data_IF_301790624564
#
_entry.id   IF_301790624564
#
_cell.length_a   1.000
_cell.length_b   1.000
_cell.length_c   1.000
_cell.angle_alpha   90.00
_cell.angle_beta   90.00
_cell.angle_gamma   90.00
#
_symmetry.space_group_name_H-M   'P 1'
#
loop_
_entity.id
_entity.type
_entity.pdbx_description
1 polymer ?
#
# COMPACT_ATOMS: atom_id res chain seq x y z
N UNK A 1 16.23 -2.91 -3.70
CA UNK A 1 17.43 -2.28 -3.11
C UNK A 1 17.46 -2.49 -1.74
N UNK A 2 18.64 -2.94 -1.50
CA UNK A 2 18.49 -2.72 0.09
C UNK A 2 19.67 -2.10 0.41
N UNK A 3 19.38 -1.22 2.03
CA UNK A 3 20.57 -0.52 2.03
C UNK A 3 20.98 -1.07 3.81
N UNK A 4 21.81 -1.38 3.88
CA UNK A 4 22.25 -2.02 5.17
C UNK A 4 22.64 -1.09 6.05
N UNK A 5 21.61 -0.67 7.45
CA UNK A 5 22.22 0.31 8.71
C UNK A 5 23.25 0.27 9.31
N UNK A 6 23.68 1.17 9.62
CA UNK A 6 25.07 0.59 10.43
C UNK A 6 25.01 -0.53 11.52
N UNK A 7 24.10 -0.35 12.36
CA UNK A 7 23.74 -1.43 13.37
C UNK A 7 22.52 -2.11 13.41
N UNK A 8 22.26 -2.54 12.44
CA UNK A 8 21.10 -3.34 11.88
C UNK A 8 20.99 -4.76 12.63
N UNK A 9 22.39 -5.33 11.97
CA UNK A 9 22.43 -6.38 12.95
C UNK A 9 22.43 -6.76 14.27
N UNK A 10 23.44 -5.61 14.81
CA UNK A 10 23.85 -5.29 16.22
C UNK A 10 22.55 -5.16 17.07
N UNK A 11 21.39 -5.03 16.38
CA UNK A 11 19.65 -4.24 16.82
C UNK A 11 19.34 -5.46 16.77
N UNK A 12 19.03 -6.19 15.56
CA UNK A 12 18.15 -7.32 16.04
C UNK A 12 18.66 -8.26 15.64
N UNK A 13 19.91 -8.91 15.63
CA UNK A 13 21.02 -10.23 16.08
C UNK A 13 20.91 -11.31 14.83
N UNK A 14 19.92 -11.48 13.71
CA UNK A 14 20.08 -12.44 12.84
C UNK A 14 21.37 -12.29 12.56
N UNK A 15 21.06 -14.00 12.13
CA UNK A 15 22.52 -14.75 11.19
C UNK A 15 23.01 -14.87 10.45
N UNK A 16 21.73 -14.84 9.52
CA UNK A 16 22.00 -14.53 8.09
C UNK A 16 20.70 -13.66 7.68
N UNK A 17 20.22 -12.88 6.51
CA UNK A 17 19.26 -12.29 5.76
C UNK A 17 19.28 -12.66 4.39
N UNK A 18 18.15 -13.01 3.93
CA UNK A 18 17.58 -13.50 2.24
C UNK A 18 16.17 -12.54 2.12
N UNK A 19 16.74 -11.68 0.59
CA UNK A 19 15.76 -11.24 -0.26
C UNK A 19 14.73 -12.00 -0.43
N UNK A 20 13.30 -11.59 -0.49
CA UNK A 20 12.07 -12.33 -1.68
C UNK A 20 11.31 -11.41 -2.34
N UNK A 21 11.31 -11.50 -3.16
CA UNK A 21 10.83 -10.33 -4.10
C UNK A 21 9.54 -11.22 -4.57
N UNK A 22 8.56 -10.72 -4.41
CA UNK A 22 6.89 -11.49 -4.82
C UNK A 22 6.73 -10.78 -5.55
N UNK A 23 5.92 -10.88 -7.25
CA UNK A 23 5.54 -10.26 -8.03
C UNK A 23 4.54 -11.28 -8.65
N UNK A 24 3.81 -10.87 -9.36
CA UNK A 24 2.42 -11.21 -10.63
C UNK A 24 3.49 -11.55 -11.86
N UNK A 25 2.89 -12.37 -12.90
CA UNK A 25 3.08 -12.29 -14.18
C UNK A 25 2.13 -12.62 -15.31
N UNK A 26 2.18 -12.36 -16.51
CA UNK A 26 1.21 -12.24 -17.43
C UNK A 26 1.80 -12.77 -18.30
N UNK A 27 1.35 -13.81 -19.20
CA UNK A 27 1.85 -14.40 -20.27
C UNK A 27 1.25 -13.36 -21.60
N UNK A 28 0.76 -12.00 -21.53
CA UNK A 28 0.56 -10.97 -22.09
C UNK A 28 1.40 -9.86 -21.60
N UNK A 29 1.97 -9.15 -22.77
CA UNK A 29 2.32 -7.49 -22.61
C UNK A 29 1.28 -7.23 -21.57
N UNK A 30 1.66 -6.08 -21.02
CA UNK A 30 0.87 -5.28 -20.85
C UNK A 30 0.37 -3.85 -21.70
N UNK A 31 0.76 -4.07 -22.50
CA UNK A 31 -0.07 -3.00 -23.74
C UNK A 31 -1.12 -3.80 -24.20
N UNK A 32 -1.24 -4.83 -24.18
CA UNK A 32 -2.53 -5.46 -25.00
C UNK A 32 -3.53 -5.59 -23.73
N UNK A 33 -2.96 -5.69 -22.70
CA UNK A 33 -3.80 -6.16 -21.24
C UNK A 33 -4.46 -4.40 -21.29
N UNK A 34 -3.92 -3.56 -21.35
CA UNK A 34 -4.13 -1.83 -21.17
C UNK A 34 -5.07 -1.65 -22.32
N UNK A 35 -4.77 -2.31 -23.62
CA UNK A 35 -5.80 -1.95 -23.91
C UNK A 35 -6.91 -2.63 -24.19
N UNK A 36 -7.25 -4.00 -23.78
CA UNK A 36 -8.35 -4.77 -23.20
C UNK A 36 -9.36 -3.86 -22.03
N UNK A 37 -8.47 -3.74 -20.72
CA UNK A 37 -8.94 -2.51 -19.74
C UNK A 37 -9.24 -1.44 -19.69
N UNK A 38 -8.70 -0.65 -21.05
CA UNK A 38 -9.02 0.54 -21.23
C UNK A 38 -10.51 0.70 -22.33
N UNK A 39 -10.63 0.03 -23.12
CA UNK A 39 -11.67 -0.52 -23.70
C UNK A 39 -13.46 0.47 -23.70
N UNK A 40 -13.98 0.83 -24.83
CA UNK A 40 -15.45 1.35 -24.14
C UNK A 40 -16.21 0.45 -23.84
N UNK A 41 -16.93 0.31 -22.50
CA UNK A 41 -17.53 -1.07 -22.09
C UNK A 41 -17.11 -1.74 -21.86
N UNK A 42 -15.70 -2.06 -21.21
CA UNK A 42 -14.95 -2.63 -20.33
C UNK A 42 -15.78 -2.53 -18.95
N UNK A 43 -15.69 -3.63 -18.24
CA UNK A 43 -16.42 -3.55 -16.71
C UNK A 43 -15.75 -3.24 -15.78
N UNK A 44 -14.08 -2.74 -16.36
CA UNK A 44 -13.23 -2.08 -15.38
C UNK A 44 -12.70 -3.35 -14.40
N UNK A 45 -12.81 -4.91 -14.52
CA UNK A 45 -12.11 -5.93 -14.06
C UNK A 45 -10.66 -5.63 -14.07
N UNK A 46 -9.75 -5.74 -13.70
CA UNK A 46 -8.28 -5.82 -13.44
C UNK A 46 -7.89 -6.72 -14.27
N UNK A 47 -7.47 -6.92 -15.18
CA UNK A 47 -6.56 -8.35 -15.71
C UNK A 47 -5.64 -9.38 -14.64
N UNK A 48 -6.48 -10.56 -14.69
CA UNK A 48 -6.03 -11.48 -13.54
C UNK A 48 -4.58 -11.71 -14.30
N UNK A 49 -3.25 -12.00 -13.35
CA UNK A 49 -2.58 -12.56 -13.60
C UNK A 49 -2.16 -14.35 -13.65
N UNK A 50 -1.46 -14.51 -14.66
CA UNK A 50 -1.33 -16.39 -14.88
C UNK A 50 -0.86 -16.81 -14.05
N UNK A 51 0.03 -16.41 -13.44
CA UNK A 51 1.27 -16.62 -12.38
C UNK A 51 1.74 -15.85 -11.16
N UNK A 52 1.89 -16.27 -9.79
CA UNK A 52 2.75 -15.65 -9.03
C UNK A 52 4.05 -15.96 -9.13
N UNK A 53 5.34 -15.18 -9.19
CA UNK A 53 6.55 -15.48 -8.81
C UNK A 53 7.27 -15.02 -7.78
N UNK A 54 8.15 -15.88 -7.07
CA UNK A 54 9.01 -15.61 -6.18
C UNK A 54 10.38 -15.39 -6.77
N UNK A 55 10.92 -14.37 -6.37
CA UNK A 55 12.74 -14.16 -7.07
C UNK A 55 12.37 -14.70 -8.58
N UNK A 56 11.52 -14.07 -9.62
CA UNK A 56 10.93 -14.74 -10.61
C UNK A 56 10.97 -15.74 -11.12
N UNK A 57 10.66 -16.69 -10.00
CA UNK A 57 9.54 -18.60 -10.30
C UNK A 57 8.90 -18.38 -9.86
N UNK A 58 8.07 -19.30 -10.72
CA UNK A 58 6.88 -19.57 -10.39
C UNK A 58 6.14 -20.45 -11.26
N UNK A 59 5.17 -21.28 -10.62
CA UNK A 59 4.40 -22.55 -11.29
C UNK A 59 3.20 -22.20 -11.54
N UNK A 60 2.29 -22.71 -12.38
CA UNK A 60 0.89 -22.39 -12.55
C UNK A 60 0.24 -23.58 -12.03
N UNK A 61 -1.25 -22.85 -11.11
CA UNK A 61 -1.62 -23.21 -10.31
C UNK A 61 -1.08 -23.68 -8.82
N UNK A 62 -0.80 -22.21 -8.04
CA UNK A 62 -0.32 -22.25 -6.33
C UNK A 62 -0.75 -21.23 -5.96
N UNK A 63 -1.18 -21.60 -4.16
CA UNK A 63 -1.39 -20.97 -3.26
C UNK A 63 -0.30 -20.65 -2.22
N UNK A 64 0.30 -19.26 -2.20
CA UNK A 64 0.90 -19.05 -1.30
C UNK A 64 0.73 -18.91 0.01
N UNK A 65 1.74 -19.84 1.07
CA UNK A 65 1.52 -19.87 2.11
C UNK A 65 3.06 -20.39 3.26
N UNK A 66 3.47 -19.45 3.96
CA UNK A 66 4.70 -19.72 4.77
C UNK A 66 3.56 -20.18 5.70
N UNK A 67 3.86 -21.36 6.24
CA UNK A 67 3.22 -22.15 7.20
C UNK A 67 3.66 -22.85 8.58
N UNK A 68 3.25 -22.91 9.54
CA UNK A 68 4.10 -22.85 11.04
C UNK A 68 4.85 -22.37 11.38
N UNK A 69 5.15 -21.09 11.05
CA UNK A 69 6.30 -20.13 11.48
C UNK A 69 5.77 -18.81 11.96
N UNK A 70 5.82 -18.18 12.92
CA UNK A 70 5.31 -16.99 13.26
C UNK A 70 6.77 -16.30 12.66
N UNK A 71 5.80 -15.15 12.19
CA UNK A 71 7.40 -13.86 11.49
C UNK A 71 6.97 -12.74 12.25
N UNK A 72 8.32 -12.59 13.05
CA UNK A 72 8.86 -11.09 14.08
C UNK A 72 8.89 -10.04 13.01
N UNK A 73 7.96 -9.00 12.44
CA UNK A 73 8.27 -7.81 11.92
C UNK A 73 9.06 -7.24 12.60
N UNK A 74 10.28 -6.73 11.79
CA UNK A 74 11.19 -5.55 12.59
C UNK A 74 11.25 -4.43 11.71
N UNK A 75 10.62 -4.54 10.36
CA UNK A 75 11.21 -3.13 9.81
C UNK A 75 10.08 -3.06 9.06
N UNK A 76 9.24 -1.90 8.15
CA UNK A 76 8.22 -1.94 7.15
C UNK A 76 8.58 -0.48 6.34
N UNK A 77 8.62 -0.79 5.50
CA UNK A 77 8.70 0.32 3.84
C UNK A 77 10.16 0.93 4.51
N UNK A 78 11.61 0.19 4.73
CA UNK A 78 12.96 0.89 5.59
C UNK A 78 12.89 1.63 6.78
N UNK A 79 11.23 1.59 7.82
CA UNK A 79 10.64 1.76 8.45
C UNK A 79 11.29 1.27 9.80
N UNK A 80 12.22 0.93 10.69
CA UNK A 80 12.46 0.39 11.68
C UNK A 80 10.97 0.15 12.82
N UNK A 81 10.53 -0.99 13.32
CA UNK A 81 9.75 -1.09 14.15
C UNK A 81 10.04 -2.06 15.39
N UNK A 82 9.14 -1.90 16.50
CA UNK A 82 8.65 -2.06 18.01
C UNK A 82 8.43 -4.12 16.98
N UNK A 83 8.97 -5.11 17.36
CA UNK A 83 8.96 -6.05 17.28
C UNK A 83 7.95 -6.84 17.01
N UNK A 84 7.02 -7.35 16.36
CA UNK A 84 5.58 -7.49 16.35
C UNK A 84 5.43 -8.76 15.28
N UNK A 85 5.23 -9.81 15.88
CA UNK A 85 5.11 -11.06 15.81
C UNK A 85 3.12 -11.60 15.53
N UNK A 86 3.45 -12.24 14.06
CA UNK A 86 2.24 -12.52 13.74
C UNK A 86 2.10 -14.05 13.16
N UNK A 87 1.16 -14.95 12.39
CA UNK A 87 1.31 -15.70 11.27
C UNK A 87 1.21 -15.77 10.06
N UNK A 88 0.66 -14.66 9.92
CA UNK A 88 0.61 -14.25 8.59
C UNK A 88 0.77 -12.90 8.37
N UNK A 89 1.10 -12.27 7.12
CA UNK A 89 1.69 -11.02 6.49
C UNK A 89 0.71 -10.83 5.31
N UNK A 90 0.01 -9.97 4.72
CA UNK A 90 -0.57 -9.69 3.28
C UNK A 90 0.76 -8.93 3.27
N UNK A 91 0.77 -8.81 1.90
CA UNK A 91 1.98 -8.23 0.85
C UNK A 91 1.44 -7.41 -0.04
N UNK A 92 1.09 -6.30 -0.02
CA UNK A 92 0.57 -5.43 -0.99
C UNK A 92 1.50 -4.60 -1.55
N UNK A 93 1.09 -4.10 -3.48
CA UNK A 93 2.07 -3.77 -4.40
C UNK A 93 2.50 -2.50 -3.37
N UNK A 94 4.34 -2.39 -3.68
CA UNK A 94 4.75 -1.55 -3.40
C UNK A 94 5.46 -1.12 -1.58
N UNK A 95 4.39 -2.11 -1.08
CA UNK A 95 5.44 -2.52 0.45
C UNK A 95 6.44 -3.62 1.05
N UNK A 96 6.77 -3.53 1.78
CA UNK A 96 8.56 -4.39 2.09
C UNK A 96 8.00 -4.17 3.69
N UNK A 97 8.54 -5.19 3.80
CA UNK A 97 8.61 -5.94 5.25
C UNK A 97 10.25 -6.87 5.78
N UNK A 98 10.56 -6.41 6.49
CA UNK A 98 11.83 -6.96 7.09
C UNK A 98 11.26 -7.85 8.55
N UNK A 99 11.40 -9.51 8.19
CA UNK A 99 10.68 -9.86 9.35
C UNK A 99 11.35 -11.62 9.59
N UNK A 100 12.01 -11.80 10.78
CA UNK A 100 12.62 -12.99 11.27
C UNK A 100 11.49 -14.28 11.43
N UNK A 101 11.71 -15.42 10.94
CA UNK A 101 10.74 -16.29 11.44
C UNK A 101 11.32 -16.97 12.61
N UNK A 102 10.39 -17.56 13.47
CA UNK A 102 10.48 -18.21 14.80
C UNK A 102 11.75 -19.65 14.47
N UNK A 103 12.38 -20.14 15.32
CA UNK A 103 13.47 -21.36 15.07
C UNK A 103 12.68 -22.89 15.07
N UNK A 104 10.79 -22.63 15.04
CA UNK A 104 10.41 -23.67 14.48
C UNK A 104 10.54 -24.13 12.90
N UNK A 105 10.68 -26.15 13.15
CA UNK A 105 11.47 -26.82 12.25
C UNK A 105 10.36 -26.17 10.79
N UNK A 106 10.92 -27.16 9.56
CA UNK A 106 10.64 -27.17 8.34
C UNK A 106 9.07 -27.26 8.73
N UNK A 107 8.32 -26.87 7.29
CA UNK A 107 7.10 -26.92 6.12
C UNK A 107 7.55 -27.36 5.01
N UNK A 108 6.32 -28.06 4.62
CA UNK A 108 6.11 -29.07 3.46
C UNK A 108 4.81 -28.27 2.79
N UNK A 109 4.30 -27.67 3.10
CA UNK A 109 2.83 -27.01 2.52
C UNK A 109 3.13 -25.94 2.27
N UNK A 110 4.50 -25.21 2.60
CA UNK A 110 4.46 -23.99 1.47
C UNK A 110 4.69 -23.95 -0.01
N UNK A 111 4.35 -23.24 -0.55
CA UNK A 111 4.79 -22.75 -2.22
C UNK A 111 6.10 -22.66 -2.23
N UNK A 112 6.94 -22.50 -1.29
CA UNK A 112 8.30 -22.42 -1.41
C UNK A 112 9.33 -23.28 0.00
N UNK A 113 9.43 -24.41 0.00
CA UNK A 113 10.47 -25.19 1.49
C UNK A 113 11.64 -24.32 1.51
N UNK A 114 11.43 -23.60 2.79
CA UNK A 114 12.58 -22.46 3.41
C UNK A 114 13.63 -24.32 3.65
N UNK A 115 14.75 -24.28 2.84
CA UNK A 115 15.40 -25.49 3.18
C UNK A 115 16.75 -24.68 3.64
N UNK A 116 17.00 -25.05 5.30
CA UNK A 116 18.38 -25.07 6.06
C UNK A 116 18.95 -26.15 5.43
N UNK A 117 20.31 -25.51 5.10
CA UNK A 117 21.44 -26.52 4.57
C UNK A 117 21.55 -27.46 5.64
N UNK A 118 21.84 -28.62 4.45
CA UNK A 118 22.32 -30.02 4.91
C UNK A 118 21.35 -30.74 5.05
N UNK A 119 19.83 -30.46 4.75
CA UNK A 119 18.43 -31.36 5.30
C UNK A 119 17.75 -31.89 4.29
N UNK A 120 17.57 -33.06 3.41
CA UNK A 120 17.03 -33.81 2.81
C UNK A 120 15.50 -32.73 1.95
N UNK A 121 15.47 -32.57 1.22
CA UNK A 121 13.91 -32.33 0.86
C UNK A 121 13.01 -33.76 1.27
N UNK A 122 11.74 -33.48 2.29
CA UNK A 122 11.00 -34.50 2.57
C UNK A 122 9.55 -34.56 1.65
N UNK A 123 8.97 -35.68 1.64
CA UNK A 123 8.20 -36.01 0.93
C UNK A 123 7.43 -35.02 1.03
N UNK A 124 5.50 -34.79 0.10
CA UNK A 124 4.60 -33.60 0.67
C UNK A 124 4.04 -34.68 1.76
N UNK A 125 3.37 -34.16 2.38
CA UNK A 125 2.70 -34.50 3.89
C UNK A 125 1.09 -33.88 3.43
N UNK A 126 0.03 -34.92 3.90
CA UNK A 126 -1.43 -34.17 3.93
C UNK A 126 -1.36 -32.81 4.49
N UNK A 127 -2.55 -32.14 3.70
CA UNK A 127 -2.80 -30.82 4.25
C UNK A 127 -3.74 -30.90 5.77
N UNK A 128 -3.05 -30.57 6.73
CA UNK A 128 -4.22 -30.19 8.00
C UNK A 128 -4.02 -28.66 8.27
N UNK A 129 -5.29 -27.87 8.03
CA UNK A 129 -5.41 -26.95 8.49
C UNK A 129 -6.85 -27.15 9.37
N UNK A 130 -6.57 -26.73 10.48
CA UNK A 130 -7.25 -25.13 10.78
C UNK A 130 -6.71 -24.81 11.89
N UNK A 131 -5.40 -23.76 11.21
CA UNK A 131 -5.02 -22.71 12.93
C UNK A 131 -5.71 -21.55 12.48
N UNK A 132 -5.90 -20.99 13.94
CA UNK A 132 -6.37 -19.42 13.94
C UNK A 132 -5.45 -18.49 13.47
N UNK A 133 -4.77 -18.03 12.46
CA UNK A 133 -4.50 -17.34 12.49
C UNK A 133 -4.10 -15.68 13.08
N UNK A 134 -3.23 -15.49 13.29
CA UNK A 134 -2.64 -13.88 14.21
C UNK A 134 -2.63 -13.58 12.90
N UNK A 135 -3.36 -12.75 11.93
CA UNK A 135 -2.88 -11.43 11.27
C UNK A 135 -1.92 -10.25 11.53
N UNK A 136 -1.19 -9.42 10.59
CA UNK A 136 -0.92 -8.13 10.48
C UNK A 136 -1.63 -7.45 10.52
N UNK A 137 -2.28 -6.65 12.02
CA UNK A 137 -2.53 -5.23 11.82
C UNK A 137 -1.85 -4.23 11.95
N UNK A 138 -1.86 -3.75 10.28
CA UNK A 138 -0.82 -2.16 10.33
C UNK A 138 -1.02 -1.21 11.30
N UNK A 139 -2.18 -0.97 12.23
CA UNK A 139 -2.61 -0.13 12.82
C UNK A 139 -2.11 -0.05 14.18
N UNK A 140 -1.65 -1.98 14.68
CA UNK A 140 -0.98 -2.46 15.73
C UNK A 140 0.69 -1.83 15.53
N UNK A 141 1.44 -1.87 14.75
CA UNK A 141 2.71 -1.51 14.82
C UNK A 141 3.11 -0.04 15.33
N UNK A 142 4.56 0.07 16.08
CA UNK A 142 5.02 0.90 16.61
C UNK A 142 6.21 1.19 15.65
N UNK A 143 6.47 2.27 14.91
CA UNK A 143 8.08 2.83 14.73
C UNK A 143 8.44 2.80 15.64
N UNK A 144 10.46 1.99 15.33
CA UNK A 144 11.65 2.47 15.98
C UNK A 144 12.42 3.05 15.55
N UNK A 145 13.12 4.28 15.84
CA UNK A 145 12.85 5.09 17.35
C UNK A 145 11.52 5.99 17.18
N UNK A 146 10.94 5.76 17.79
CA UNK A 146 9.24 6.21 18.53
C UNK A 146 9.42 7.76 17.73
N UNK A 147 8.50 8.10 16.88
CA UNK A 147 8.05 9.48 15.93
C UNK A 147 6.45 9.71 16.66
N UNK A 148 6.75 10.72 16.85
CA UNK A 148 5.33 11.03 17.02
C UNK A 148 4.73 11.65 15.69
N UNK A 149 3.50 11.88 15.38
CA UNK A 149 3.35 12.77 14.31
C UNK A 149 2.84 14.37 14.76
N UNK A 150 2.96 15.13 13.88
CA UNK A 150 2.86 16.65 13.84
C UNK A 150 1.37 16.89 14.58
N UNK A 151 1.28 17.64 15.30
CA UNK A 151 -0.18 17.99 16.09
C UNK A 151 -0.50 19.32 15.21
N UNK A 152 0.13 20.26 14.97
CA UNK A 152 -0.78 21.26 14.45
C UNK A 152 -0.55 20.53 12.41
N UNK A 153 -1.29 20.97 11.54
CA UNK A 153 -1.62 19.90 10.31
C UNK A 153 -2.43 21.15 10.00
N UNK A 154 -2.33 21.73 8.43
CA UNK A 154 -3.09 21.75 7.69
C UNK A 154 -3.84 20.30 6.39
N UNK A 155 -5.55 20.39 6.91
CA UNK A 155 -6.21 19.53 6.34
C UNK A 155 -6.33 19.39 4.79
N UNK A 156 -6.09 18.12 4.07
CA UNK A 156 -6.65 17.95 2.71
C UNK A 156 -7.17 16.90 2.38
N UNK A 157 -8.19 16.81 1.73
CA UNK A 157 -9.20 15.80 1.59
C UNK A 157 -9.20 15.26 0.26
N UNK A 158 -9.30 14.08 -0.33
CA UNK A 158 -9.61 14.00 -1.87
C UNK A 158 -10.83 12.61 -1.47
N UNK A 159 -11.60 12.43 -2.57
CA UNK A 159 -12.26 11.23 -3.10
C UNK A 159 -11.84 10.48 -4.43
N UNK A 160 -11.57 9.42 -3.75
CA UNK A 160 -10.82 8.45 -4.89
C UNK A 160 -11.96 7.04 -5.00
N UNK A 161 -12.24 6.85 -6.47
CA UNK A 161 -13.42 5.99 -7.35
C UNK A 161 -12.49 5.49 -8.24
N UNK A 162 -12.75 4.42 -8.69
CA UNK A 162 -12.44 4.10 -10.00
C UNK A 162 -14.16 3.94 -10.66
N UNK A 163 -14.14 4.55 -11.91
CA UNK A 163 -15.57 4.60 -12.65
C UNK A 163 -15.35 4.94 -14.24
N UNK A 164 -16.27 4.76 -15.04
CA UNK A 164 -16.35 5.14 -16.61
C UNK A 164 -17.53 5.73 -16.86
N UNK A 165 -17.33 7.10 -16.73
CA UNK A 165 -18.44 8.48 -17.09
C UNK A 165 -18.54 8.51 -18.44
N UNK A 166 -17.26 8.23 -19.18
CA UNK A 166 -17.08 8.43 -20.66
C UNK A 166 -17.04 6.54 -21.24
N UNK A 167 -17.69 5.72 -20.28
CA UNK A 167 -17.48 4.33 -21.22
C UNK A 167 -16.41 3.81 -20.80
N UNK A 168 -15.47 4.37 -20.19
CA UNK A 168 -14.01 3.87 -20.20
C UNK A 168 -13.57 3.72 -18.76
N UNK A 169 -13.39 3.11 -18.09
CA UNK A 169 -12.97 2.92 -16.49
C UNK A 169 -11.47 3.65 -16.54
N UNK A 170 -11.64 4.40 -15.19
CA UNK A 170 -10.19 5.45 -15.21
C UNK A 170 -10.58 5.45 -13.52
N UNK A 171 -9.05 5.62 -12.63
CA UNK A 171 -9.65 6.02 -11.65
C UNK A 171 -9.25 7.84 -11.44
N UNK A 172 -10.14 8.18 -10.86
CA UNK A 172 -10.49 10.05 -10.54
C UNK A 172 -10.43 9.93 -8.95
N UNK A 173 -9.99 11.40 -8.83
CA UNK A 173 -9.50 12.28 -7.58
C UNK A 173 -10.01 13.35 -7.85
N UNK A 174 -10.94 13.35 -6.59
CA UNK A 174 -11.85 14.76 -6.21
C UNK A 174 -11.31 15.67 -5.09
N UNK A 175 -10.82 17.18 -4.73
CA UNK A 175 -10.52 17.61 -3.64
C UNK A 175 -11.37 18.17 -3.49
N UNK A 176 -13.45 17.93 -3.60
CA UNK A 176 -14.10 19.34 -3.12
C UNK A 176 -15.18 18.50 -2.83
N UNK A 177 -15.24 17.41 -2.18
CA UNK A 177 -15.91 15.83 -2.01
C UNK A 177 -17.24 16.26 -2.84
N UNK A 178 -17.12 16.11 -4.05
CA UNK A 178 -17.43 16.37 -5.50
C UNK A 178 -17.49 15.61 -6.57
N UNK A 179 -17.43 14.28 -7.22
CA UNK A 179 -16.87 13.16 -7.67
C UNK A 179 -17.84 13.87 -8.93
N UNK A 180 -18.38 15.53 -9.22
CA UNK A 180 -18.72 16.14 -10.63
C UNK A 180 -17.71 16.51 -11.00
N UNK A 181 -16.61 17.07 -10.11
CA UNK A 181 -15.46 17.52 -11.14
C UNK A 181 -14.43 16.96 -10.23
N UNK A 182 -14.33 15.37 -10.49
CA UNK A 182 -13.21 14.45 -10.47
C UNK A 182 -12.33 14.46 -11.53
N UNK A 183 -11.16 14.12 -11.18
CA UNK A 183 -9.41 14.47 -12.51
C UNK A 183 -9.27 13.01 -12.94
N UNK A 184 -9.06 12.44 -13.78
CA UNK A 184 -8.28 11.35 -13.80
C UNK A 184 -6.91 11.88 -14.54
N UNK A 185 -5.37 11.39 -14.14
CA UNK A 185 -4.70 11.78 -13.69
C UNK A 185 -4.14 11.35 -15.61
N UNK A 186 -3.80 12.82 -16.20
CA UNK A 186 -2.93 13.09 -17.20
C UNK A 186 -1.60 13.51 -17.29
N UNK A 187 -0.60 12.62 -18.07
CA UNK A 187 0.39 12.96 -18.06
C UNK A 187 1.15 14.10 -19.04
N UNK A 188 1.76 15.09 -18.35
CA UNK A 188 2.29 16.36 -18.62
C UNK A 188 3.47 16.16 -19.94
N UNK A 189 3.30 17.11 -21.19
CA UNK A 189 4.35 17.18 -21.55
C UNK A 189 4.35 18.93 -21.62
N UNK A 190 5.89 19.26 -21.77
CA UNK A 190 6.83 19.13 -20.84
C UNK A 190 6.73 18.35 -19.51
N UNK A 191 7.57 17.67 -18.77
CA UNK A 191 7.27 16.98 -17.42
C UNK A 191 7.16 18.19 -16.17
N UNK A 192 6.18 18.42 -15.13
CA UNK A 192 5.52 19.62 -14.38
C UNK A 192 7.19 19.85 -13.53
N UNK A 193 7.90 18.51 -13.17
CA UNK A 193 8.91 19.69 -12.40
C UNK A 193 9.82 20.84 -13.43
N UNK A 194 9.87 20.53 -15.17
CA UNK A 194 10.91 21.19 -16.14
C UNK A 194 10.30 22.34 -16.12
N UNK A 195 8.59 22.53 -16.29
CA UNK A 195 8.08 23.38 -16.37
C UNK A 195 7.40 24.62 -15.12
N UNK A 196 8.43 24.14 -14.21
CA UNK A 196 8.26 24.70 -13.38
C UNK A 196 9.68 25.28 -13.02
N UNK A 197 10.41 24.63 -13.31
CA UNK A 197 11.78 25.18 -12.86
C UNK A 197 12.62 26.14 -14.25
N UNK A 198 12.04 25.67 -15.38
CA UNK A 198 12.89 26.06 -16.54
C UNK A 198 11.67 27.09 -17.68
N UNK A 199 10.15 26.69 -17.25
CA UNK A 199 9.38 27.59 -18.13
C UNK A 199 8.55 28.69 -16.92
N UNK A 200 8.95 28.61 -15.70
CA UNK A 200 8.22 29.18 -14.96
C UNK A 200 7.02 29.01 -14.63
N UNK A 201 6.31 28.26 -14.81
CA UNK A 201 4.79 28.10 -14.82
C UNK A 201 4.54 28.39 -13.80
N UNK A 202 3.26 28.80 -13.22
CA UNK A 202 2.62 28.70 -11.99
C UNK A 202 1.55 27.15 -11.81
N UNK A 203 2.29 26.32 -10.75
CA UNK A 203 0.92 25.67 -10.90
C UNK A 203 -0.61 25.61 -10.60
N UNK A 204 -1.25 27.17 -10.27
CA UNK A 204 -1.78 27.33 -10.43
C UNK A 204 -2.75 27.62 -11.61
N UNK A 205 -1.90 27.58 -12.82
CA UNK A 205 -2.34 27.99 -14.54
C UNK A 205 -2.30 26.20 -14.81
N UNK A 206 -2.03 25.23 -14.10
CA UNK A 206 -1.64 24.02 -14.87
C UNK A 206 -3.26 23.08 -15.21
N UNK A 207 -3.12 22.26 -16.08
CA UNK A 207 -4.27 21.28 -16.17
C UNK A 207 -4.82 21.20 -14.85
N UNK A 208 -5.95 21.14 -14.56
CA UNK A 208 -6.67 20.42 -13.36
C UNK A 208 -6.53 18.98 -13.77
N UNK A 209 -6.20 18.59 -14.81
CA UNK A 209 -5.92 16.91 -15.01
C UNK A 209 -4.87 16.33 -14.15
N UNK A 210 -4.04 17.44 -14.11
CA UNK A 210 -2.55 16.90 -13.12
C UNK A 210 -2.56 16.64 -11.73
N UNK A 211 -3.89 16.94 -11.25
CA UNK A 211 -4.09 16.87 -10.07
C UNK A 211 -3.31 17.86 -8.66
N UNK A 212 -2.89 19.06 -8.88
CA UNK A 212 -1.48 19.16 -8.49
C UNK A 212 -1.92 20.22 -7.43
N UNK A 213 -1.12 19.74 -5.87
CA UNK A 213 -2.11 19.99 -3.96
C UNK A 213 0.04 20.89 -4.16
N UNK A 214 -0.07 22.11 -4.16
CA UNK A 214 0.47 22.89 -3.70
C UNK A 214 1.12 23.23 -2.41
N UNK A 215 2.15 22.78 -1.55
CA UNK A 215 2.50 22.90 -0.06
C UNK A 215 2.81 23.70 0.22
N UNK A 216 3.36 24.50 1.52
CA UNK A 216 4.51 25.59 1.75
C UNK A 216 6.22 24.32 2.38
N UNK A 217 7.01 25.13 2.27
CA UNK A 217 8.11 24.16 2.65
C UNK A 217 7.69 24.09 4.30
N UNK A 218 7.86 23.41 4.80
CA UNK A 218 8.01 22.23 6.37
C UNK A 218 6.52 22.26 6.74
N UNK A 219 5.68 22.74 6.06
CA UNK A 219 3.99 22.13 6.23
C UNK A 219 4.14 20.81 6.76
N UNK A 220 3.18 20.80 7.99
CA UNK A 220 2.62 19.81 8.31
C UNK A 220 1.68 19.05 7.73
N UNK A 221 0.92 18.29 6.77
CA UNK A 221 0.13 18.33 6.23
C UNK A 221 -1.01 16.68 7.13
N UNK A 222 -2.37 16.88 7.23
CA UNK A 222 -3.16 16.10 7.13
C UNK A 222 -3.83 15.59 5.92
N UNK A 223 -3.95 14.46 5.37
CA UNK A 223 -4.34 13.88 4.21
C UNK A 223 -5.05 12.63 4.85
N UNK A 224 -6.74 12.85 4.51
CA UNK A 224 -7.62 11.99 4.31
C UNK A 224 -8.17 11.86 2.85
N UNK A 225 -8.41 10.40 2.72
CA UNK A 225 -9.02 10.03 1.78
C UNK A 225 -9.72 9.05 1.72
N UNK A 226 -11.05 9.47 1.65
CA UNK A 226 -11.89 8.59 0.85
C UNK A 226 -12.18 7.93 -0.40
N UNK A 227 -11.81 6.32 0.19
CA UNK A 227 -11.99 5.64 -0.81
C UNK A 227 -14.09 5.19 -1.64
N UNK A 228 -14.37 5.31 -2.32
CA UNK A 228 -15.65 4.82 -3.01
C UNK A 228 -15.50 3.36 -3.39
N UNK A 229 -14.32 3.02 -4.03
CA UNK A 229 -14.15 1.70 -4.68
C UNK A 229 -14.39 0.37 -3.29
N UNK A 230 -14.44 -0.64 -4.10
CA UNK A 230 -14.57 -1.61 -3.05
C UNK A 230 -13.24 -2.64 -3.59
N UNK A 231 -12.55 -2.35 -3.91
CA UNK A 231 -11.06 -3.31 -4.26
C UNK A 231 -9.95 -2.87 -3.50
N UNK A 232 -8.94 -3.06 -3.01
CA UNK A 232 -7.75 -2.50 -1.99
C UNK A 232 -6.86 -2.23 -3.16
N UNK A 233 -6.21 -0.77 -2.72
CA UNK A 233 -5.96 0.20 -3.60
C UNK A 233 -4.36 0.44 -2.67
N UNK A 234 -3.18 -0.07 -3.09
CA UNK A 234 -2.01 0.33 -1.84
C UNK A 234 -1.48 1.76 -2.56
N UNK A 235 -1.39 2.85 -1.85
CA UNK A 235 -1.63 4.21 -2.12
C UNK A 235 0.26 4.72 -1.67
N UNK A 236 0.93 4.94 -2.91
CA UNK A 236 2.35 5.21 -2.24
C UNK A 236 2.47 6.76 -2.50
N UNK A 237 3.71 7.59 -1.56
CA UNK A 237 3.69 8.63 -1.23
C UNK A 237 5.42 8.64 -1.74
N UNK A 238 5.99 9.55 -2.60
CA UNK A 238 6.87 9.41 -2.96
C UNK A 238 7.49 10.57 -2.68
N UNK A 239 8.69 10.61 -1.89
CA UNK A 239 9.79 11.54 -1.16
C UNK A 239 9.81 11.62 0.29
N UNK A 240 8.78 10.48 1.06
CA UNK A 240 8.18 11.00 2.01
C UNK A 240 8.00 9.50 2.57
N UNK A 241 7.83 9.36 4.16
CA UNK A 241 7.16 8.73 4.98
C UNK A 241 6.29 9.15 5.76
N UNK A 242 4.97 8.41 5.66
CA UNK A 242 3.95 9.18 6.38
C UNK A 242 3.70 8.19 8.05
N UNK A 243 2.99 9.22 8.41
CA UNK A 243 2.43 8.22 9.81
C UNK A 243 1.07 8.07 9.65
N UNK A 244 0.26 6.73 10.09
CA UNK A 244 -1.04 6.39 9.75
C UNK A 244 -1.80 6.84 10.81
N UNK A 245 -2.45 7.34 10.95
CA UNK A 245 -3.21 8.40 11.81
C UNK A 245 -4.63 7.32 12.11
N UNK A 246 -5.28 6.35 10.98
CA UNK A 246 -6.37 5.86 11.22
C UNK A 246 -6.67 5.21 9.72
N UNK A 247 -7.73 4.30 10.10
CA UNK A 247 -8.36 3.27 8.59
C UNK A 247 -9.44 2.97 9.06
N UNK A 248 -10.47 2.74 8.21
CA UNK A 248 -11.64 2.18 8.91
C UNK A 248 -12.70 2.48 7.44
N UNK A 249 -14.07 2.00 7.76
CA UNK A 249 -15.32 2.16 6.89
C UNK A 249 -16.59 3.38 7.74
N UNK A 250 -17.01 3.91 6.55
CA UNK A 250 -17.64 4.94 7.39
C UNK A 250 -19.42 5.32 5.88
N UNK A 251 -20.26 5.53 6.83
CA UNK A 251 -21.10 5.88 5.85
C UNK A 251 -21.86 7.29 5.52
N UNK A 252 -20.67 8.29 6.43
CA UNK A 252 -21.39 9.73 6.24
C UNK A 252 -19.77 10.10 6.31
N UNK A 253 -18.54 11.14 5.71
CA UNK A 253 -17.80 11.73 6.23
C UNK A 253 -17.27 12.15 7.37
N UNK A 254 -18.92 12.66 8.09
CA UNK A 254 -18.58 13.25 9.37
C UNK A 254 -18.65 12.12 10.64
N UNK A 255 -18.58 10.62 9.70
CA UNK A 255 -17.85 9.79 11.24
C UNK A 255 -16.42 9.84 11.12
N UNK A 256 -15.46 10.37 10.24
CA UNK A 256 -14.17 10.39 9.96
C UNK A 256 -13.59 10.99 10.97
N UNK A 257 -12.99 10.20 12.18
CA UNK A 257 -11.93 10.83 13.10
C UNK A 257 -11.04 12.07 12.83
N UNK A 258 -11.53 13.32 13.33
CA UNK A 258 -11.14 14.55 12.96
C UNK A 258 -9.50 14.58 13.82
N UNK A 259 -9.87 14.25 15.37
CA UNK A 259 -8.70 14.15 16.51
C UNK A 259 -8.41 12.67 16.87
N UNK A 260 -7.57 12.38 16.80
CA UNK A 260 -6.77 11.28 17.64
C UNK A 260 -6.30 11.13 18.84
N UNK A 261 -6.52 10.51 19.74
CA UNK A 261 -6.47 10.00 20.95
C UNK A 261 -4.89 9.98 21.45
N UNK A 262 -4.65 10.81 22.20
CA UNK A 262 -2.95 10.59 23.00
C UNK A 262 -2.01 9.06 22.87
N UNK A 263 -3.28 8.39 22.79
CA UNK A 263 -2.31 7.14 23.37
C UNK A 263 -1.74 6.52 21.73
N UNK A 264 -2.16 7.06 20.75
CA UNK A 264 -1.43 7.10 19.77
C UNK A 264 -0.06 8.42 19.46
N UNK A 265 0.12 8.33 20.29
CA UNK A 265 2.06 9.09 20.53
C UNK A 265 2.89 8.47 19.73
N UNK A 266 2.54 7.35 18.91
CA UNK A 266 3.73 6.14 18.59
C UNK A 266 2.81 5.51 17.10
N UNK A 267 2.06 6.31 15.96
CA UNK A 267 1.69 5.53 14.82
C UNK A 267 2.64 5.21 13.98
N UNK A 268 2.40 3.90 13.51
CA UNK A 268 2.77 3.61 12.31
C UNK A 268 3.66 4.54 11.13
N UNK A 269 4.92 4.13 10.79
CA UNK A 269 5.34 4.95 9.81
C UNK A 269 5.53 4.49 8.56
N UNK A 270 4.99 4.56 7.66
CA UNK A 270 5.81 3.98 6.16
C UNK A 270 5.59 4.78 4.68
N UNK A 271 5.60 4.07 3.79
CA UNK A 271 5.86 4.75 2.35
C UNK A 271 4.46 4.67 1.43
N UNK A 272 4.21 2.97 2.11
CA UNK A 272 2.85 3.05 1.56
C UNK A 272 1.77 2.71 2.36
N UNK A 273 0.16 2.55 1.71
CA UNK A 273 -0.96 2.28 2.28
C UNK A 273 -1.64 1.46 1.68
N UNK A 274 -2.25 0.45 1.95
CA UNK A 274 -3.91 0.03 1.38
C UNK A 274 -5.16 0.52 2.22
N UNK A 275 -5.49 1.48 1.23
CA UNK A 275 -6.56 2.39 1.29
C UNK A 275 -8.01 0.95 2.11
N UNK A 276 -8.54 1.23 3.25
CA UNK A 276 -9.93 0.85 3.41
C UNK A 276 -10.49 0.59 2.00
N UNK A 277 -11.14 -0.42 1.90
CA UNK A 277 -12.37 -0.92 0.62
C UNK A 277 -13.73 -0.64 1.51
N UNK A 278 -14.90 -0.03 0.47
CA UNK A 278 -16.18 0.20 1.38
C UNK A 278 -16.66 -1.53 1.70
N UNK A 279 -17.91 -1.21 2.57
CA UNK A 279 -18.37 -2.48 3.47
C UNK A 279 -18.89 -3.28 2.34
N UNK A 280 -18.62 -4.63 2.07
CA UNK A 280 -19.59 -5.33 1.16
C UNK A 280 -20.59 -6.14 2.30
N UNK A 281 -21.99 -6.13 1.68
CA UNK A 281 -23.07 -7.04 1.90
C UNK A 281 -22.70 -8.71 2.24
N UNK A 282 -23.26 -9.29 2.51
CA UNK A 282 -23.11 -10.76 2.36
C UNK A 282 -23.62 -11.68 1.42
N UNK A 283 -23.72 -10.71 0.37
CA UNK A 283 -24.16 -11.05 -1.43
C UNK A 283 -23.10 -10.64 -2.07
N UNK A 284 -21.98 -9.95 -1.24
CA UNK A 284 -20.75 -9.61 -2.37
C UNK A 284 -20.97 -8.37 -2.60
N UNK A 285 -22.12 -7.46 -2.56
CA UNK A 285 -22.38 -6.08 -3.04
C UNK A 285 -22.16 -5.07 -2.11
N UNK A 286 -21.82 -4.11 -2.88
CA UNK A 286 -21.29 -2.74 -2.28
C UNK A 286 -22.48 -2.22 -0.96
N UNK A 287 -22.21 -2.03 -0.01
CA UNK A 287 -23.11 -1.97 1.61
C UNK A 287 -23.44 -0.83 0.98
N UNK A 288 -24.84 -0.33 1.02
CA UNK A 288 -25.41 1.11 0.80
C UNK A 288 -24.95 2.00 1.24
N UNK A 289 -24.16 3.31 0.94
CA UNK A 289 -23.68 4.48 1.25
C UNK A 289 -22.15 3.92 1.86
N UNK A 290 -21.72 3.30 2.16
CA UNK A 290 -20.23 2.96 2.19
C UNK A 290 -18.93 3.17 2.01
N UNK A 291 -18.17 3.66 2.38
CA UNK A 291 -17.16 3.96 1.88
C UNK A 291 -15.63 3.94 2.91
N UNK A 292 -14.70 3.64 2.19
CA UNK A 292 -13.40 3.39 3.34
C UNK A 292 -12.79 5.14 3.64
N UNK A 293 -12.07 4.86 4.74
CA UNK A 293 -11.60 5.95 5.06
C UNK A 293 -10.65 5.92 5.27
N UNK A 294 -8.99 6.89 4.86
CA UNK A 294 -7.83 6.52 5.42
C UNK A 294 -7.32 7.88 6.02
N UNK A 295 -6.67 8.03 7.03
CA UNK A 295 -5.88 9.85 7.42
C UNK A 295 -4.75 8.91 7.85
N UNK A 296 -3.82 10.54 6.92
CA UNK A 296 -2.46 9.93 6.83
C UNK A 296 -1.89 11.42 7.67
N UNK A 297 -0.85 11.34 7.86
CA UNK A 297 0.03 12.59 8.55
C UNK A 297 1.31 12.71 7.71
N UNK A 298 2.10 13.72 7.31
CA UNK A 298 3.45 13.85 6.79
C UNK A 298 4.11 15.60 6.45
N UNK A 299 5.32 15.54 6.76
CA UNK A 299 5.85 16.80 6.76
C UNK A 299 5.86 17.24 5.49
N UNK A 300 5.94 18.32 4.97
CA UNK A 300 6.49 18.81 3.39
C UNK A 300 7.98 19.45 3.31
N UNK A 301 8.84 18.35 3.83
CA UNK A 301 10.03 18.63 4.25
C UNK A 301 11.13 18.50 3.44
N UNK A 302 10.61 18.00 2.43
CA UNK A 302 11.71 17.47 1.04
C UNK A 302 11.26 18.15 -0.70
N UNK A 303 11.90 19.57 -0.51
CA UNK A 303 11.18 20.35 -1.91
C UNK A 303 11.58 19.35 -3.77
N UNK A 304 10.40 19.43 -3.84
CA UNK A 304 9.89 18.58 -5.23
C UNK A 304 8.84 18.44 -5.63
N UNK A 305 8.60 17.74 -6.95
CA UNK A 305 7.59 17.28 -7.33
C UNK A 305 7.28 15.52 -6.73
N UNK A 306 6.16 15.36 -6.20
CA UNK A 306 6.49 14.32 -5.99
C UNK A 306 4.88 13.65 -5.65
N UNK A 307 4.73 12.33 -6.27
CA UNK A 307 3.53 11.71 -7.05
C UNK A 307 2.99 11.11 -5.69
N UNK A 308 1.26 11.14 -5.83
CA UNK A 308 0.95 10.25 -4.55
C UNK A 308 -0.11 9.51 -5.57
N UNK A 309 0.02 8.18 -5.86
CA UNK A 309 -1.17 7.07 -6.34
C UNK A 309 -1.32 5.74 -6.27
N UNK A 310 -1.73 5.55 -6.81
CA UNK A 310 -2.25 3.80 -6.49
C UNK A 310 -0.97 3.19 -6.82
N UNK A 311 -0.66 1.61 -6.50
CA UNK A 311 0.55 1.16 -6.68
C UNK A 311 -0.18 -0.30 -7.58
N UNK A 312 -1.14 -0.16 -7.98
CA UNK A 312 -1.58 -1.19 -8.70
C UNK A 312 -1.48 -0.55 -9.85
N UNK A 313 -0.81 -1.30 -11.12
CA UNK A 313 -0.48 -1.06 -12.04
C UNK A 313 -1.96 -1.23 -13.43
#
# INVERSE_FOLDING_TARGET
>A
MIIHGPQDQTNYGYAAEQTIQLADWYHHVSEDLLAGYLFPGSTGAEPVPDSILINGHGIYDCNFIIDNHRLTIIETDGVDTIPYTVDRITVNNGQRYFASPDSAGYNTAAAEILQYSGQAVPPLPPTVMPKTFVDFDQMSVKSLPPAAAPSKVEPISFDFDTVAPDTIQRAYVSFTYNTSNAHTFQKPYPAILYSLLHDNVNPANMSPNLNIVQLGAGQSVQLQIINYDGGEHPWHLHGHTFWIMGQGQATDPSQIPTTFPATQANPPRRGVITLAPYELTSTGDCAPNSFGWTVLRFVADNPGVWFFHCHTE
#
